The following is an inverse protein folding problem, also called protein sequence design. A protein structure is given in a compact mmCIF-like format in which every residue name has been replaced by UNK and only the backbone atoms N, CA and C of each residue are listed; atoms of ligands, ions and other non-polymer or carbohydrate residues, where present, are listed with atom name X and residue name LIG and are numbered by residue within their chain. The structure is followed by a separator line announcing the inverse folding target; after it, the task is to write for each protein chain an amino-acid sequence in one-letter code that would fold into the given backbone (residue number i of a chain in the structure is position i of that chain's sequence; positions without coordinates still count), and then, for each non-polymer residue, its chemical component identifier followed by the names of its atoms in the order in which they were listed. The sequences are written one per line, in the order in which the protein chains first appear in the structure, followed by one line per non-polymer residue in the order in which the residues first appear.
data_IF_142897428993
#
_entry.id   IF_142897428993
#
_cell.length_a   1.000
_cell.length_b   1.000
_cell.length_c   1.000
_cell.angle_alpha   90.00
_cell.angle_beta   90.00
_cell.angle_gamma   90.00
#
_symmetry.space_group_name_H-M   'P 1'
#
loop_
_entity.id
_entity.type
_entity.pdbx_description
1 polymer ?
#
# COMPACT_ATOMS: atom_id res chain seq x y z
N UNK A 1 -2.19 0.24 7.64
CA UNK A 1 -2.55 0.36 6.48
C UNK A 1 -4.15 1.13 6.71
N UNK A 2 -3.87 1.64 5.50
CA UNK A 2 -4.81 2.68 5.25
C UNK A 2 -5.42 2.03 3.91
N UNK A 3 -6.52 1.68 3.39
CA UNK A 3 -7.10 1.22 1.92
C UNK A 3 -7.45 2.54 1.18
N UNK A 4 -7.09 2.86 0.40
CA UNK A 4 -7.77 3.82 -0.44
C UNK A 4 -8.50 3.13 -1.49
N UNK A 5 -8.63 1.96 -2.30
CA UNK A 5 -9.01 1.99 -3.14
C UNK A 5 -9.87 0.35 -3.29
N UNK A 6 -10.98 -0.15 -3.60
CA UNK A 6 -11.28 -1.62 -3.50
C UNK A 6 -11.71 -1.85 -5.03
N UNK A 7 -12.29 -2.76 -4.87
CA UNK A 7 -12.43 -3.48 -6.54
C UNK A 7 -13.81 -3.10 -6.88
N UNK A 8 -13.89 -2.45 -8.35
CA UNK A 8 -14.72 -1.54 -8.99
C UNK A 8 -14.78 -0.45 -8.94
N UNK A 9 -14.11 0.53 -8.04
CA UNK A 9 -13.68 2.04 -7.99
C UNK A 9 -12.82 2.11 -8.90
N UNK A 10 -12.25 1.79 -9.91
CA UNK A 10 -11.94 2.66 -10.87
C UNK A 10 -11.86 1.88 -12.06
N UNK A 11 -12.36 2.47 -12.89
CA UNK A 11 -12.68 2.41 -14.66
C UNK A 11 -10.88 2.14 -15.14
N UNK A 12 -10.80 1.32 -16.00
CA UNK A 12 -9.64 0.85 -16.36
C UNK A 12 -9.35 1.44 -18.09
N UNK A 13 -9.80 2.88 -18.28
CA UNK A 13 -9.65 3.57 -19.19
C UNK A 13 -8.84 4.64 -19.75
N UNK A 14 -8.50 5.38 -20.48
CA UNK A 14 -8.02 6.67 -21.24
C UNK A 14 -6.95 7.28 -20.46
N UNK A 15 -8.67 7.75 -19.26
CA UNK A 15 -8.09 8.91 -18.85
C UNK A 15 -8.28 8.73 -17.31
N UNK A 16 -8.35 7.48 -16.97
CA UNK A 16 -7.44 6.93 -16.17
C UNK A 16 -5.78 6.37 -16.10
N UNK A 17 -5.66 6.05 -17.06
CA UNK A 17 -4.40 6.07 -17.74
C UNK A 17 -3.58 6.89 -18.04
N UNK A 18 -4.13 7.90 -18.17
CA UNK A 18 -3.33 9.37 -18.50
C UNK A 18 -3.28 9.91 -17.21
N UNK A 19 -4.11 9.64 -16.35
CA UNK A 19 -3.94 10.67 -14.65
C UNK A 19 -2.68 9.70 -13.84
N UNK A 20 -3.06 8.62 -14.00
CA UNK A 20 -2.15 7.73 -13.73
C UNK A 20 -0.28 8.15 -13.85
N UNK A 21 -0.47 8.22 -15.44
CA UNK A 21 1.02 8.21 -15.66
C UNK A 21 1.37 9.93 -15.38
N UNK A 22 0.59 10.60 -15.08
CA UNK A 22 0.71 12.31 -14.49
C UNK A 22 1.50 12.15 -13.22
N UNK A 23 0.39 11.56 -12.63
CA UNK A 23 0.87 11.73 -11.48
C UNK A 23 1.94 10.73 -10.77
N UNK A 24 2.19 9.47 -11.52
CA UNK A 24 3.32 9.00 -11.41
C UNK A 24 4.79 9.64 -11.68
N UNK A 25 4.67 10.82 -13.04
CA UNK A 25 5.70 11.32 -13.49
C UNK A 25 5.80 12.29 -12.01
N UNK A 26 4.96 12.97 -11.72
CA UNK A 26 5.46 13.87 -10.47
C UNK A 26 6.06 13.66 -9.34
N UNK A 27 5.47 12.20 -8.50
CA UNK A 27 5.97 11.25 -7.72
C UNK A 27 7.69 11.32 -8.03
N UNK A 28 8.22 10.90 -9.19
CA UNK A 28 9.17 10.80 -9.99
C UNK A 28 10.52 12.19 -9.87
N UNK A 29 9.40 12.96 -10.51
CA UNK A 29 9.93 14.32 -10.24
C UNK A 29 10.42 15.16 -8.31
N UNK A 30 9.62 14.39 -8.38
CA UNK A 30 9.68 14.88 -6.34
C UNK A 30 10.54 14.17 -5.47
N UNK A 31 10.42 12.61 -6.10
CA UNK A 31 10.92 11.81 -4.89
C UNK A 31 11.92 10.95 -5.41
N UNK A 32 12.31 10.94 -6.95
CA UNK A 32 13.53 10.05 -7.59
C UNK A 32 12.52 8.69 -7.57
N UNK A 33 11.93 8.57 -7.25
CA UNK A 33 12.05 7.10 -6.98
C UNK A 33 11.22 6.36 -8.71
N UNK A 34 11.55 4.93 -9.03
CA UNK A 34 11.89 4.69 -10.09
C UNK A 34 9.90 4.19 -10.42
N UNK A 35 9.74 4.26 -11.83
CA UNK A 35 8.19 4.16 -12.52
C UNK A 35 8.50 3.49 -13.66
N UNK A 36 7.42 2.67 -13.98
CA UNK A 36 7.64 2.31 -15.10
C UNK A 36 5.76 1.90 -15.94
N UNK A 37 5.71 2.56 -16.97
CA UNK A 37 4.56 2.72 -17.21
C UNK A 37 3.82 1.28 -17.94
N UNK A 38 4.67 0.52 -18.06
CA UNK A 38 4.13 -1.07 -18.32
C UNK A 38 2.76 -1.61 -18.07
N UNK A 39 2.14 -1.51 -16.66
CA UNK A 39 1.23 -1.58 -16.10
C UNK A 39 0.04 -0.59 -17.27
N UNK A 40 0.35 -0.08 -17.12
CA UNK A 40 -0.53 1.15 -18.23
C UNK A 40 -1.06 0.48 -19.46
N UNK A 41 0.07 -0.18 -20.07
CA UNK A 41 -0.14 -0.89 -21.28
C UNK A 41 -1.62 -2.12 -21.00
N UNK A 42 -1.75 -2.66 -20.00
CA UNK A 42 -2.27 -3.86 -20.16
C UNK A 42 -4.24 -2.82 -20.42
N UNK A 43 -4.77 -4.13 -21.31
CA UNK A 43 -6.14 -3.86 -21.80
C UNK A 43 -7.06 -3.68 -20.40
N UNK A 44 -7.54 -4.35 -19.49
CA UNK A 44 -8.03 -4.07 -18.20
C UNK A 44 -7.07 -4.26 -17.10
N UNK A 45 -7.58 -3.66 -15.83
CA UNK A 45 -7.00 -4.07 -14.32
C UNK A 45 -7.80 -3.32 -13.60
N UNK A 46 -7.83 -4.56 -12.52
CA UNK A 46 -8.75 -3.88 -11.36
C UNK A 46 -7.55 -3.20 -10.07
N UNK A 47 -7.25 -2.10 -10.08
CA UNK A 47 -6.66 -0.84 -9.75
C UNK A 47 -7.30 -1.17 -8.20
N UNK A 48 -6.81 -2.22 -7.21
CA UNK A 48 -7.45 -2.62 -5.66
C UNK A 48 -6.27 -2.65 -4.97
N UNK A 49 -6.51 -2.02 -4.09
CA UNK A 49 -4.88 -2.22 -3.00
C UNK A 49 -5.67 -2.95 -1.84
N UNK A 50 -6.80 -3.59 -2.20
CA UNK A 50 -7.39 -4.49 -0.93
C UNK A 50 -6.21 -5.82 -0.38
N UNK A 51 -5.70 -6.46 -1.70
CA UNK A 51 -5.08 -7.56 -1.58
C UNK A 51 -3.47 -7.47 -1.20
N UNK A 52 -3.48 -6.54 -1.80
CA UNK A 52 -1.53 -5.96 -1.04
C UNK A 52 -1.82 -5.49 0.46
N UNK A 53 -2.37 -4.75 0.96
CA UNK A 53 -3.16 -4.11 1.79
C UNK A 53 -2.89 -5.51 2.72
N UNK A 54 -3.85 -6.34 2.98
CA UNK A 54 -3.91 -7.61 3.62
C UNK A 54 -2.75 -8.36 3.71
N UNK A 55 -2.38 -9.01 2.76
CA UNK A 55 -0.64 -9.01 2.29
C UNK A 55 0.19 -8.90 3.17
N UNK A 56 0.41 -7.44 3.18
CA UNK A 56 1.42 -6.92 4.53
C UNK A 56 1.13 -6.98 5.85
N UNK A 57 -0.17 -7.25 5.91
CA UNK A 57 -0.68 -7.28 7.59
C UNK A 57 -0.75 -8.71 7.82
N UNK A 58 -0.55 -9.55 6.73
CA UNK A 58 -0.23 -10.66 6.92
C UNK A 58 1.12 -10.80 7.78
N UNK A 59 2.27 -10.06 6.49
CA UNK A 59 3.61 -10.47 6.77
C UNK A 59 3.95 -9.51 8.62
N UNK A 60 2.95 -8.40 8.73
CA UNK A 60 3.29 -8.41 10.20
C UNK A 60 2.95 -9.02 11.27
N UNK A 61 1.76 -9.77 11.14
CA UNK A 61 0.99 -10.74 12.20
C UNK A 61 1.87 -11.95 12.54
N UNK A 62 2.97 -12.61 11.29
CA UNK A 62 3.49 -13.88 11.21
C UNK A 62 4.61 -13.20 11.56
N UNK A 63 5.30 -11.99 11.14
CA UNK A 63 7.33 -11.97 10.93
C UNK A 63 7.18 -10.81 11.88
N UNK A 64 6.29 -9.95 12.21
CA UNK A 64 6.79 -8.28 12.93
C UNK A 64 6.95 -7.43 11.57
N UNK A 65 6.78 -6.04 12.18
CA UNK A 65 6.63 -4.85 11.63
C UNK A 65 8.00 -4.55 10.42
N UNK A 66 8.80 -5.00 11.06
CA UNK A 66 10.34 -5.29 9.90
C UNK A 66 10.02 -5.23 8.95
N UNK A 67 9.66 -7.31 8.93
CA UNK A 67 9.27 -8.13 7.60
C UNK A 67 8.29 -7.28 6.57
N UNK A 68 7.21 -6.91 7.54
CA UNK A 68 6.44 -6.16 7.08
C UNK A 68 6.57 -4.92 6.09
N UNK A 69 7.91 -4.36 6.41
CA UNK A 69 8.27 -3.07 5.82
C UNK A 69 9.03 -3.28 4.46
N UNK A 70 9.84 -4.33 4.61
CA UNK A 70 10.62 -5.00 3.18
C UNK A 70 9.84 -5.80 2.54
N UNK A 71 8.83 -6.23 2.94
CA UNK A 71 7.58 -7.18 2.07
C UNK A 71 6.75 -5.99 1.14
N UNK A 72 6.69 -4.49 2.23
CA UNK A 72 5.65 -3.61 1.33
C UNK A 72 6.61 -2.94 0.06
N UNK A 73 8.19 -2.94 0.63
CA UNK A 73 8.95 -2.30 -0.40
C UNK A 73 8.95 -3.12 -1.62
N UNK A 74 8.83 -4.62 -1.44
CA UNK A 74 9.37 -5.44 -2.44
C UNK A 74 8.15 -5.04 -3.43
N UNK A 75 7.25 -5.11 -3.05
CA UNK A 75 5.68 -5.71 -3.16
C UNK A 75 5.17 -4.22 -4.37
N UNK A 76 5.61 -3.09 -3.71
CA UNK A 76 5.69 -1.76 -4.39
C UNK A 76 7.02 -2.19 -5.69
N UNK A 77 7.98 -2.40 -5.42
CA UNK A 77 9.07 -2.20 -6.46
C UNK A 77 8.00 -3.34 -7.74
N UNK A 78 7.61 -4.37 -7.23
CA UNK A 78 7.04 -5.34 -8.36
C UNK A 78 6.05 -4.96 -9.05
N UNK A 79 5.08 -3.71 -8.20
CA UNK A 79 4.03 -3.04 -9.16
C UNK A 79 4.45 -2.37 -10.28
N UNK A 80 5.02 -1.03 -9.52
CA UNK A 80 5.66 -0.07 -10.08
C UNK A 80 6.69 0.39 -11.14
N UNK A 81 7.53 -0.77 -11.02
CA UNK A 81 8.46 -1.01 -12.01
C UNK A 81 8.44 -2.09 -12.75
N UNK A 82 8.12 -3.24 -12.14
CA UNK A 82 7.64 -4.23 -13.37
C UNK A 82 6.30 -4.65 -14.04
N UNK A 83 5.39 -3.86 -13.28
CA UNK A 83 3.96 -4.30 -13.88
C UNK A 83 3.63 -5.43 -13.28
N UNK A 84 3.86 -6.09 -12.38
CA UNK A 84 3.39 -7.02 -12.00
C UNK A 84 1.96 -6.76 -11.23
N UNK A 85 0.91 -7.81 -11.27
CA UNK A 85 -0.39 -7.74 -10.50
C UNK A 85 0.00 -8.04 -8.96
N UNK A 86 0.10 -7.05 -7.99
CA UNK A 86 -0.34 -7.19 -6.89
C UNK A 86 -1.50 -7.30 -6.20
N UNK A 87 -2.55 -8.13 -6.75
CA UNK A 87 -3.50 -8.11 -6.57
C UNK A 87 -4.03 -9.62 -6.56
N UNK A 88 -2.98 -10.12 -6.92
CA UNK A 88 -3.04 -11.75 -7.20
C UNK A 88 -2.18 -12.34 -6.17
N UNK A 89 -2.85 -13.62 -5.57
CA UNK A 89 -2.07 -13.93 -4.70
C UNK A 89 -0.78 -14.67 -4.82
N UNK A 90 -0.78 -15.76 -6.10
CA UNK A 90 0.19 -16.27 -6.32
C UNK A 90 1.73 -14.96 -6.70
N UNK A 91 1.35 -13.79 -7.01
CA UNK A 91 2.69 -13.04 -6.97
C UNK A 91 2.53 -12.09 -5.89
N UNK A 92 1.71 -11.91 -4.78
CA UNK A 92 1.99 -11.61 -3.64
C UNK A 92 2.83 -12.95 -3.00
N UNK A 93 2.56 -14.20 -2.98
CA UNK A 93 3.31 -15.21 -2.62
C UNK A 93 4.46 -15.22 -2.90
N UNK A 94 5.27 -15.00 -4.24
CA UNK A 94 6.03 -15.50 -4.69
C UNK A 94 7.31 -14.12 -3.71
N UNK A 95 6.79 -13.22 -3.46
CA UNK A 95 7.60 -12.19 -2.84
C UNK A 95 7.94 -12.38 -1.03
N UNK A 96 7.31 -13.48 -0.78
CA UNK A 96 7.59 -14.05 0.86
C UNK A 96 9.00 -14.99 0.64
N UNK A 97 9.54 -13.93 1.54
CA UNK A 97 10.70 -14.78 1.79
C UNK A 97 11.08 -15.94 2.62
N UNK A 98 10.18 -15.78 3.45
CA UNK A 98 9.57 -17.00 5.29
C UNK A 98 8.94 -18.05 4.35
N UNK A 99 8.49 -17.96 5.47
CA UNK A 99 7.09 -19.94 5.11
C UNK A 99 5.85 -19.33 4.21
N UNK A 100 5.62 -19.81 2.76
CA UNK A 100 4.67 -19.35 2.25
C UNK A 100 3.41 -19.89 2.37
N UNK A 101 3.69 -20.89 3.18
CA UNK A 101 2.14 -22.19 2.88
C UNK A 101 1.63 -20.93 4.49
N UNK A 102 2.96 -20.68 5.63
CA UNK A 102 2.01 -20.07 6.53
C UNK A 102 1.69 -18.81 6.40
N UNK A 103 2.04 -18.15 5.52
CA UNK A 103 1.55 -17.10 4.38
C UNK A 103 0.16 -17.35 4.48
N UNK A 104 -0.07 -18.07 2.91
CA UNK A 104 -1.05 -18.18 2.02
C UNK A 104 -2.29 -18.76 3.27
N UNK A 105 -2.02 -19.68 4.41
CA UNK A 105 -2.81 -19.92 5.18
C UNK A 105 -3.59 -19.54 5.98
N UNK A 106 -2.45 -17.94 6.81
CA UNK A 106 -3.05 -16.79 7.67
C UNK A 106 -3.66 -15.81 6.55
N UNK A 107 -3.31 -15.21 5.18
CA UNK A 107 -3.46 -14.11 4.11
C UNK A 107 -5.14 -14.71 3.79
N UNK A 108 -5.74 -16.55 3.48
CA UNK A 108 -6.82 -16.77 3.42
C UNK A 108 -7.71 -16.61 4.51
N UNK A 109 -7.28 -16.54 6.06
CA UNK A 109 -8.20 -16.75 7.18
C UNK A 109 -8.88 -15.44 7.37
N UNK A 110 -10.00 -15.70 8.23
CA UNK A 110 -11.18 -14.71 8.75
C UNK A 110 -10.43 -13.36 9.36
N UNK A 111 -9.03 -14.14 10.52
CA UNK A 111 -8.05 -13.39 11.38
C UNK A 111 -7.49 -12.20 10.11
N UNK A 112 -6.79 -12.62 9.23
CA UNK A 112 -6.55 -11.50 8.24
C UNK A 112 -7.29 -10.61 7.79
N UNK A 113 -8.43 -11.08 7.31
CA UNK A 113 -9.28 -10.02 7.44
C UNK A 113 -10.06 -9.02 8.02
N UNK A 114 -9.85 -9.95 9.80
CA UNK A 114 -10.31 -8.73 10.75
C UNK A 114 -9.65 -7.92 11.07
N UNK A 115 -8.30 -7.97 11.27
CA UNK A 115 -7.03 -7.13 11.52
C UNK A 115 -6.59 -5.97 10.46
N UNK A 116 -7.01 -6.32 8.82
CA UNK A 116 -7.03 -5.19 7.73
C UNK A 116 -8.11 -4.14 8.00
N UNK A 117 -9.58 -4.54 8.71
CA UNK A 117 -10.30 -3.84 8.73
C UNK A 117 -10.58 -3.33 10.00
N UNK A 118 -9.82 -3.29 10.95
CA UNK A 118 -9.05 -2.52 12.44
C UNK A 118 -8.15 -1.52 11.94
N UNK A 119 -7.27 -2.06 11.09
CA UNK A 119 -6.28 -1.53 10.21
C UNK A 119 -6.70 -0.01 9.80
N UNK A 120 -7.84 -0.58 8.82
CA UNK A 120 -8.29 1.14 8.02
C UNK A 120 -9.22 1.77 8.87
N UNK A 121 -9.78 1.21 9.80
CA UNK A 121 -10.59 1.60 10.99
C UNK A 121 -9.84 2.55 11.91
N UNK A 122 -8.40 2.40 11.98
CA UNK A 122 -7.60 2.87 12.98
C UNK A 122 -7.13 4.13 12.48
N UNK A 123 -6.26 3.79 10.99
CA UNK A 123 -5.92 5.07 10.24
C UNK A 123 -7.22 5.67 10.11
N UNK A 124 -8.83 5.75 9.87
CA UNK A 124 -9.39 6.53 9.73
C UNK A 124 -9.65 7.78 11.08
N UNK A 125 -9.78 6.45 12.30
CA UNK A 125 -9.82 7.43 13.56
C UNK A 125 -9.13 8.29 14.05
N UNK A 126 -7.77 8.12 13.43
CA UNK A 126 -6.57 8.93 13.59
C UNK A 126 -6.64 10.35 12.81
N UNK A 127 -7.92 10.51 11.89
CA UNK A 127 -7.49 11.54 10.19
C UNK A 127 -6.96 10.79 9.42
N UNK A 128 -6.26 9.87 9.23
CA UNK A 128 -5.78 9.48 7.83
C UNK A 128 -6.85 9.61 7.01
N UNK A 129 -6.96 10.64 6.05
CA UNK A 129 -8.17 10.35 4.70
C UNK A 129 -7.57 10.45 3.26
N UNK A 130 -5.70 10.89 3.58
CA UNK A 130 -5.39 10.77 2.18
C UNK A 130 -3.91 9.64 2.62
N UNK A 131 -3.36 9.27 1.39
CA UNK A 131 -1.71 8.60 1.26
C UNK A 131 -1.00 8.92 0.57
N UNK A 132 0.51 9.51 1.59
CA UNK A 132 0.86 9.23 2.58
C UNK A 132 0.06 9.91 3.65
N UNK A 133 -0.20 9.21 4.99
CA UNK A 133 -0.32 10.01 6.02
C UNK A 133 0.45 10.44 7.38
N UNK A 134 0.94 11.16 7.78
CA UNK A 134 2.09 10.44 9.45
C UNK A 134 1.10 11.08 10.03
N UNK A 135 1.10 10.64 11.42
CA UNK A 135 0.46 10.56 12.92
C UNK A 135 1.48 10.66 13.53
N UNK A 136 1.83 11.93 14.14
CA UNK A 136 2.51 12.02 15.95
C UNK A 136 1.76 12.21 16.69
N UNK A 137 2.14 11.08 17.63
CA UNK A 137 1.36 10.81 19.14
C UNK A 137 2.71 11.21 19.63
N UNK A 138 2.43 12.20 21.29
CA UNK A 138 3.11 12.81 21.93
C UNK A 138 2.77 11.77 23.29
N UNK A 139 3.58 12.41 24.35
CA UNK A 139 3.75 11.50 25.69
C UNK A 139 2.21 11.59 26.21
N UNK A 140 1.68 12.79 26.39
CA UNK A 140 -0.15 12.87 26.25
C UNK A 140 -0.57 12.60 25.75
N UNK A 141 -0.40 11.90 24.39
CA UNK A 141 -1.10 11.37 23.48
C UNK A 141 -2.29 12.01 22.77
N UNK A 142 -1.73 13.25 22.70
CA UNK A 142 -2.29 14.15 21.84
C UNK A 142 -1.63 13.80 20.59
N UNK A 143 -2.67 14.11 19.32
CA UNK A 143 -2.48 13.17 17.82
C UNK A 143 -2.09 14.49 16.75
N UNK A 144 -1.52 14.77 16.29
CA UNK A 144 -1.25 15.78 14.87
C UNK A 144 -1.33 14.67 13.83
N UNK A 145 -2.22 14.61 12.86
CA UNK A 145 -2.26 14.11 11.32
C UNK A 145 -1.77 14.86 10.47
N UNK A 146 -0.89 14.17 9.64
CA UNK A 146 -0.37 15.38 8.33
C UNK A 146 -1.09 14.63 7.34
N UNK A 147 -1.94 15.08 6.19
CA UNK A 147 -2.53 14.08 5.30
C UNK A 147 -1.59 14.46 3.90
N UNK A 148 -1.04 13.91 3.35
CA UNK A 148 -1.20 13.64 1.77
C UNK A 148 0.79 13.94 2.06
N UNK A 149 1.92 14.00 1.11
CA UNK A 149 3.59 13.80 0.94
C UNK A 149 3.75 14.93 1.85
N UNK A 150 5.06 14.71 2.95
CA UNK A 150 5.28 15.93 3.38
C UNK A 150 6.56 15.96 3.82
N UNK A 151 7.65 16.88 3.51
CA UNK A 151 8.93 16.54 3.14
C UNK A 151 9.45 16.04 4.62
N UNK A 152 11.18 15.78 5.35
CA UNK A 152 11.21 15.07 6.25
C UNK A 152 11.23 16.38 7.62
N UNK A 153 11.93 17.43 7.02
CA UNK A 153 11.76 18.70 7.52
C UNK A 153 10.26 19.31 7.95
N UNK A 154 9.03 19.13 7.24
CA UNK A 154 7.86 19.31 7.75
C UNK A 154 7.38 18.41 9.01
N UNK A 155 7.66 17.31 8.63
CA UNK A 155 7.31 16.10 9.96
C UNK A 155 8.08 16.21 11.11
N UNK A 156 9.20 16.46 11.14
CA UNK A 156 10.41 16.95 12.37
C UNK A 156 10.10 17.79 13.00
N UNK A 157 9.17 18.98 12.52
CA UNK A 157 8.67 20.43 12.87
C UNK A 157 6.99 20.22 14.02
N UNK A 158 6.60 18.65 13.65
CA UNK A 158 5.31 18.95 14.76
C UNK A 158 5.97 17.96 15.98
#
# INVERSE_FOLDING_TARGET
MGGLRTTGQTTWDAQTKAYLKSTWNHVHQATKQPFNPILLNKNSFDYNTYPSCKAVITIRELYGTDAAFIYLAQIQKAFYTKGEDITSLDILSHYVTQDKEAFTHFYQSNRAELLMQHDFSKARSMGANAFPSTVKIDEDGHMVCMNGYKGLEEILKI
#
